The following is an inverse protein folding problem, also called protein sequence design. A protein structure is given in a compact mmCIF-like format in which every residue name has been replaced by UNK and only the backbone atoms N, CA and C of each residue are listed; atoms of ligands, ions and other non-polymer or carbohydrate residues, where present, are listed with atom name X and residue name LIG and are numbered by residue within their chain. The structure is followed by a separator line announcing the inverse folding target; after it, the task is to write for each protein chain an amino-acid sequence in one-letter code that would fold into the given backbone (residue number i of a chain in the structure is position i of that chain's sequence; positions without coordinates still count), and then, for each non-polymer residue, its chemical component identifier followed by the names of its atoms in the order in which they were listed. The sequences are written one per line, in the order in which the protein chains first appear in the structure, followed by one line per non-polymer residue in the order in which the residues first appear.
data_IF_701082351329
#
_entry.id   IF_701082351329
#
_cell.length_a   1.000
_cell.length_b   1.000
_cell.length_c   1.000
_cell.angle_alpha   90.00
_cell.angle_beta   90.00
_cell.angle_gamma   90.00
#
_symmetry.space_group_name_H-M   'P 1'
#
loop_
_entity.id
_entity.type
_entity.pdbx_description
1 polymer ?
#
# COMPACT_ATOMS: atom_id res chain seq x y z
N UNK A 1 -2.52 -76.91 70.92
CA UNK A 1 -0.96 -77.24 69.85
C UNK A 1 -0.59 -75.83 68.74
N UNK A 2 0.64 -75.73 68.76
CA UNK A 2 1.62 -74.97 68.06
C UNK A 2 1.07 -74.16 66.91
N UNK A 3 1.80 -72.76 66.70
CA UNK A 3 2.89 -72.67 66.89
C UNK A 3 3.14 -71.20 66.28
N UNK A 4 4.08 -70.26 67.21
CA UNK A 4 4.64 -69.34 66.61
C UNK A 4 5.35 -69.59 65.51
N UNK A 5 5.51 -68.62 64.50
CA UNK A 5 6.97 -67.68 64.14
C UNK A 5 6.89 -66.86 62.98
N UNK A 6 7.29 -65.68 62.83
CA UNK A 6 7.74 -64.57 62.54
C UNK A 6 8.28 -64.50 60.98
N UNK A 7 8.15 -63.88 60.10
CA UNK A 7 8.99 -62.85 59.53
C UNK A 7 8.52 -61.57 59.11
N UNK A 8 8.62 -60.05 59.60
CA UNK A 8 10.05 -59.69 59.37
C UNK A 8 9.61 -58.49 57.83
N UNK A 9 9.34 -57.80 58.21
CA UNK A 9 10.21 -56.20 57.96
C UNK A 9 10.26 -55.79 56.44
N UNK A 10 9.94 -54.12 56.55
CA UNK A 10 10.50 -53.02 57.42
C UNK A 10 9.87 -51.71 56.79
N UNK A 11 9.16 -50.82 57.67
CA UNK A 11 8.52 -49.79 57.22
C UNK A 11 10.56 -48.95 56.53
N UNK A 12 9.91 -48.51 55.03
CA UNK A 12 11.11 -47.08 54.81
C UNK A 12 10.74 -46.02 54.67
N UNK A 13 11.40 -45.28 55.13
CA UNK A 13 11.04 -43.91 55.51
C UNK A 13 11.07 -42.53 54.31
N UNK A 14 10.57 -41.71 54.04
CA UNK A 14 10.74 -40.41 53.17
C UNK A 14 12.43 -40.31 52.30
N UNK A 15 12.89 -40.24 51.43
CA UNK A 15 13.57 -39.82 51.02
C UNK A 15 13.46 -38.85 49.56
N UNK A 16 13.45 -37.84 50.22
CA UNK A 16 13.08 -36.58 48.97
C UNK A 16 14.19 -36.77 48.27
N UNK A 17 13.89 -36.50 46.85
CA UNK A 17 15.19 -36.48 45.69
C UNK A 17 15.73 -35.31 45.42
N UNK A 18 17.21 -35.71 45.12
CA UNK A 18 18.03 -34.25 44.83
C UNK A 18 17.65 -32.93 44.48
N UNK A 19 18.82 -31.88 44.51
CA UNK A 19 18.38 -30.71 43.71
C UNK A 19 19.49 -31.10 42.79
N UNK A 20 18.51 -31.27 41.62
CA UNK A 20 19.29 -31.05 40.37
C UNK A 20 19.48 -29.97 39.51
N UNK A 21 20.33 -29.05 40.07
CA UNK A 21 20.98 -27.85 39.70
C UNK A 21 21.59 -28.06 38.59
N UNK A 22 20.82 -28.33 36.90
CA UNK A 22 22.14 -28.90 35.95
C UNK A 22 20.96 -28.40 34.67
N UNK A 23 21.63 -26.90 34.23
CA UNK A 23 21.14 -26.72 32.92
C UNK A 23 21.42 -27.87 31.75
N UNK A 24 20.74 -28.53 31.78
CA UNK A 24 20.18 -29.46 30.23
C UNK A 24 19.16 -28.92 29.43
N UNK A 25 19.70 -28.42 28.39
CA UNK A 25 19.17 -28.11 27.18
C UNK A 25 18.11 -29.51 26.40
N UNK A 26 16.90 -29.17 27.11
CA UNK A 26 16.66 -30.59 26.55
C UNK A 26 15.55 -29.85 25.27
N UNK A 27 16.22 -30.41 24.09
CA UNK A 27 15.15 -30.19 22.81
C UNK A 27 14.20 -31.31 23.28
N UNK A 28 13.06 -30.87 23.32
CA UNK A 28 11.59 -31.81 22.71
C UNK A 28 10.95 -30.59 22.89
N UNK A 29 10.19 -30.83 21.78
CA UNK A 29 8.46 -30.75 21.75
C UNK A 29 8.59 -29.39 20.99
N UNK A 30 7.57 -30.23 19.46
CA UNK A 30 6.93 -28.58 19.01
C UNK A 30 5.36 -28.16 19.99
N UNK A 31 6.19 -26.83 20.26
CA UNK A 31 5.23 -26.27 21.22
C UNK A 31 3.50 -26.13 19.96
N UNK A 32 2.46 -26.39 20.99
CA UNK A 32 1.23 -26.23 20.08
C UNK A 32 1.33 -24.61 19.90
N UNK A 33 0.85 -24.27 18.61
CA UNK A 33 0.25 -22.86 17.33
C UNK A 33 -0.56 -21.76 19.05
N UNK A 34 0.34 -21.26 19.65
CA UNK A 34 -0.18 -20.51 20.21
C UNK A 34 -1.02 -19.21 19.85
N UNK A 35 -2.11 -20.05 19.47
CA UNK A 35 -3.83 -18.99 19.56
C UNK A 35 -3.72 -17.79 19.87
N UNK A 36 -4.53 -16.62 19.18
CA UNK A 36 -4.36 -15.48 19.91
C UNK A 36 -5.59 -14.76 19.13
N UNK A 37 -6.30 -14.00 19.59
CA UNK A 37 -7.38 -13.32 19.22
C UNK A 37 -6.81 -11.90 19.44
N UNK A 38 -7.52 -11.46 18.44
CA UNK A 38 -7.31 -9.76 17.98
C UNK A 38 -8.68 -9.46 17.92
N UNK A 39 -8.83 -7.95 18.57
CA UNK A 39 -10.39 -7.31 18.44
C UNK A 39 -9.59 -5.81 17.44
N UNK A 40 -9.90 -6.19 15.90
CA UNK A 40 -9.65 -5.33 15.03
C UNK A 40 -10.78 -4.27 15.00
N UNK A 41 -11.01 -2.88 15.31
CA UNK A 41 -11.95 -2.14 15.19
C UNK A 41 -13.45 -2.59 15.89
N UNK A 42 -13.46 -3.45 16.44
CA UNK A 42 -14.86 -4.30 17.04
C UNK A 42 -14.48 -5.63 15.97
N UNK A 43 -13.96 -5.87 15.32
CA UNK A 43 -13.95 -7.59 14.38
C UNK A 43 -13.11 -8.73 14.98
N UNK A 44 -13.29 -9.40 14.90
CA UNK A 44 -12.12 -10.53 16.00
C UNK A 44 -11.90 -11.70 14.79
N UNK A 45 -10.21 -11.56 14.96
CA UNK A 45 -9.58 -12.27 13.51
C UNK A 45 -8.44 -13.16 14.86
N UNK A 46 -8.49 -14.31 14.65
CA UNK A 46 -8.02 -15.82 15.01
C UNK A 46 -6.70 -15.79 14.42
N UNK A 47 -5.48 -16.01 15.08
CA UNK A 47 -4.27 -16.21 14.31
C UNK A 47 -3.46 -16.93 15.27
N UNK A 48 -2.09 -17.34 15.16
CA UNK A 48 -1.03 -17.71 15.50
C UNK A 48 0.05 -17.06 16.56
N UNK A 49 0.45 -16.82 17.56
CA UNK A 49 1.81 -15.82 17.59
C UNK A 49 2.66 -16.09 16.44
N UNK A 50 3.51 -17.37 16.10
CA UNK A 50 3.59 -17.63 14.96
C UNK A 50 3.71 -16.99 13.60
N UNK A 51 2.69 -16.71 13.29
CA UNK A 51 1.98 -15.75 12.27
C UNK A 51 2.52 -14.54 12.46
N UNK A 52 2.44 -14.16 13.23
CA UNK A 52 2.33 -12.49 13.81
C UNK A 52 4.22 -12.04 14.09
N UNK A 53 4.47 -13.11 14.42
CA UNK A 53 6.54 -12.72 14.74
C UNK A 53 6.99 -13.15 13.72
N UNK A 54 6.71 -14.48 12.71
CA UNK A 54 7.37 -14.57 11.98
C UNK A 54 7.70 -14.41 10.74
N UNK A 55 7.08 -13.25 10.30
CA UNK A 55 7.62 -12.62 8.69
C UNK A 55 8.18 -11.44 8.88
N UNK A 56 7.70 -10.69 10.10
CA UNK A 56 7.92 -9.61 10.11
C UNK A 56 8.04 -9.11 11.99
N UNK A 57 9.33 -9.68 12.20
CA UNK A 57 10.07 -9.43 13.60
C UNK A 57 9.65 -8.20 13.94
N UNK A 58 9.87 -6.99 13.07
CA UNK A 58 10.37 -5.49 13.63
C UNK A 58 9.26 -4.80 13.51
N UNK A 59 8.22 -5.45 13.23
CA UNK A 59 6.56 -4.72 13.09
C UNK A 59 6.03 -4.89 14.43
N UNK A 60 4.93 -3.48 14.78
CA UNK A 60 4.36 -3.54 16.12
C UNK A 60 3.91 -4.85 16.58
N UNK A 61 3.01 -5.48 15.43
CA UNK A 61 2.26 -6.89 15.82
C UNK A 61 3.20 -7.78 16.30
N UNK A 62 4.34 -8.01 15.77
CA UNK A 62 5.27 -8.80 16.53
C UNK A 62 5.97 -8.55 17.65
N UNK A 63 6.17 -7.16 18.07
CA UNK A 63 6.57 -6.12 19.40
C UNK A 63 5.48 -6.62 20.25
N UNK A 64 4.20 -6.61 20.14
CA UNK A 64 2.95 -7.02 20.96
C UNK A 64 3.23 -8.35 21.85
N UNK A 65 3.91 -9.11 20.79
CA UNK A 65 4.55 -10.75 21.57
C UNK A 65 5.18 -10.96 21.70
N UNK A 66 6.68 -10.30 21.34
CA UNK A 66 7.81 -10.49 21.74
C UNK A 66 8.20 -9.43 22.90
N UNK A 67 8.47 -11.07 24.16
CA UNK A 67 9.25 -10.31 25.40
C UNK A 67 10.45 -9.78 25.91
N UNK A 68 10.21 -9.00 25.45
CA UNK A 68 11.52 -7.88 25.01
C UNK A 68 11.49 -6.84 26.35
N UNK A 69 10.65 -6.70 26.45
CA UNK A 69 10.00 -5.39 27.58
C UNK A 69 9.87 -4.00 26.62
N UNK A 70 9.75 -3.71 25.92
CA UNK A 70 9.91 -2.92 25.01
C UNK A 70 8.38 -2.00 25.16
N UNK A 71 7.47 -2.88 25.21
CA UNK A 71 5.80 -2.36 24.31
C UNK A 71 4.60 -3.41 25.91
N UNK A 72 4.23 -2.42 26.04
CA UNK A 72 3.06 -2.42 27.24
C UNK A 72 1.90 -3.28 26.00
N UNK A 73 1.72 -4.69 26.44
CA UNK A 73 0.36 -4.83 25.49
C UNK A 73 -0.79 -4.52 25.45
N UNK A 74 -1.23 -4.02 24.75
CA UNK A 74 -2.75 -3.25 24.21
C UNK A 74 -3.65 -3.79 25.46
N UNK A 75 -4.49 -2.90 25.93
CA UNK A 75 -5.95 -3.50 26.59
C UNK A 75 -6.25 -5.08 25.83
N UNK A 76 -7.32 -5.56 26.98
CA UNK A 76 -7.68 -6.58 26.45
C UNK A 76 -9.30 -6.72 26.35
N UNK A 77 -9.85 -7.32 26.01
CA UNK A 77 -11.18 -7.09 26.13
C UNK A 77 -12.02 -8.46 27.64
N UNK A 78 -12.86 -8.30 27.65
CA UNK A 78 -13.52 -9.37 28.66
C UNK A 78 -13.17 -10.63 28.09
N UNK A 79 -13.26 -10.66 26.31
CA UNK A 79 -12.97 -12.57 25.96
C UNK A 79 -11.50 -12.40 26.00
N UNK A 80 -10.57 -11.80 26.37
CA UNK A 80 -9.62 -11.38 26.01
C UNK A 80 -8.38 -11.59 25.01
N UNK A 81 -9.02 -11.11 24.24
CA UNK A 81 -8.80 -10.85 22.52
C UNK A 81 -7.93 -8.97 22.57
N UNK A 82 -6.90 -9.04 22.02
CA UNK A 82 -5.90 -7.65 22.10
C UNK A 82 -6.43 -6.31 21.34
N UNK A 83 -7.13 -5.66 21.80
CA UNK A 83 -7.80 -4.16 20.98
C UNK A 83 -6.89 -3.72 20.20
N UNK A 84 -7.40 -3.53 19.13
CA UNK A 84 -6.49 -2.53 17.88
C UNK A 84 -7.33 -2.11 17.62
N UNK A 85 -7.62 -0.44 17.51
CA UNK A 85 -7.96 0.65 17.73
C UNK A 85 -7.70 1.04 15.91
N UNK A 86 -8.02 -0.30 14.86
CA UNK A 86 -7.67 0.24 13.63
C UNK A 86 -9.21 -0.47 12.43
N UNK A 87 -8.56 0.27 11.50
CA UNK A 87 -10.09 -0.62 10.41
C UNK A 87 -9.50 -2.06 10.20
N UNK A 88 -10.39 -2.97 10.24
CA UNK A 88 -10.63 -3.77 10.28
C UNK A 88 -11.32 -4.52 8.30
N UNK A 89 -11.46 -3.35 7.79
CA UNK A 89 -11.73 -3.93 6.37
C UNK A 89 -10.29 -3.88 5.83
N UNK A 90 -8.83 -2.98 5.71
CA UNK A 90 -7.89 -3.23 5.62
C UNK A 90 -6.74 -3.70 5.81
N UNK A 91 -6.98 -4.72 7.62
CA UNK A 91 -6.54 -5.43 8.35
C UNK A 91 -6.45 -6.74 7.76
N UNK A 92 -7.28 -7.29 7.06
CA UNK A 92 -7.94 -8.69 6.56
C UNK A 92 -6.52 -9.13 5.36
N UNK A 93 -6.36 -7.67 4.08
CA UNK A 93 -5.12 -8.72 3.89
C UNK A 93 -3.70 -8.67 4.71
N UNK A 94 -3.83 -7.76 5.22
CA UNK A 94 -2.41 -8.25 6.27
C UNK A 94 -2.16 -9.07 6.97
N UNK A 95 -3.43 -9.34 7.42
CA UNK A 95 -2.81 -10.67 8.42
C UNK A 95 -2.90 -12.15 7.79
N UNK A 96 -3.36 -11.91 6.72
CA UNK A 96 -3.25 -12.92 5.16
C UNK A 96 -1.84 -12.59 4.56
N UNK A 97 -1.10 -11.73 4.17
CA UNK A 97 0.49 -11.28 4.08
C UNK A 97 0.77 -11.80 5.11
N UNK A 98 0.91 -12.05 6.55
CA UNK A 98 1.22 -12.71 7.44
C UNK A 98 1.32 -14.20 7.09
N UNK A 99 0.37 -14.67 7.01
CA UNK A 99 0.69 -16.19 6.59
C UNK A 99 0.91 -16.64 5.82
N UNK A 100 0.67 -16.08 4.81
CA UNK A 100 1.01 -16.73 3.59
C UNK A 100 2.30 -16.24 2.73
N UNK A 101 2.23 -15.07 2.91
CA UNK A 101 3.79 -14.06 2.41
C UNK A 101 3.29 -13.33 0.96
N UNK A 102 1.97 -13.23 0.28
CA UNK A 102 1.53 -12.82 -0.61
C UNK A 102 0.46 -11.71 -0.70
N UNK A 103 1.04 -10.65 -1.25
CA UNK A 103 -0.21 -9.96 -0.71
C UNK A 103 -1.32 -10.05 -1.69
N UNK A 104 -2.65 -10.55 -1.09
CA UNK A 104 -3.97 -10.46 -1.81
C UNK A 104 -4.84 -9.66 -1.44
N UNK A 105 -5.41 -8.66 -2.41
CA UNK A 105 -6.58 -7.81 -1.66
C UNK A 105 -7.79 -7.93 -3.04
N UNK A 106 -9.30 -7.90 -2.29
CA UNK A 106 -10.39 -8.24 -3.17
C UNK A 106 -10.28 -6.71 -4.23
N UNK A 107 -11.05 -6.61 -4.90
CA UNK A 107 -10.98 -5.39 -6.14
C UNK A 107 -11.58 -4.08 -5.42
N UNK A 108 -12.71 -4.64 -4.40
CA UNK A 108 -13.39 -3.56 -3.43
C UNK A 108 -12.54 -3.20 -2.34
N UNK A 109 -11.22 -3.45 -2.02
CA UNK A 109 -10.28 -2.64 -0.99
C UNK A 109 -9.61 -1.84 -1.59
N UNK A 110 -9.57 -0.80 -1.26
CA UNK A 110 -8.37 0.26 -1.42
C UNK A 110 -6.89 -0.46 -1.06
N UNK A 111 -6.02 -0.67 -2.33
CA UNK A 111 -4.89 -0.69 -2.13
C UNK A 111 -4.06 0.45 -1.04
N UNK A 112 -4.50 1.88 -1.54
CA UNK A 112 -4.34 2.88 -0.58
C UNK A 112 -4.38 2.92 0.92
N UNK A 113 -5.85 2.35 1.13
CA UNK A 113 -5.92 1.90 3.15
C UNK A 113 -5.49 1.29 3.19
N UNK A 114 -4.96 -0.17 2.43
CA UNK A 114 -4.09 -1.19 3.40
C UNK A 114 -2.52 -0.68 3.28
N UNK A 115 -1.95 0.57 2.69
CA UNK A 115 -0.80 0.49 2.75
C UNK A 115 -0.37 1.49 3.94
N UNK A 116 -1.81 2.22 4.24
CA UNK A 116 -1.59 3.23 5.56
C UNK A 116 -1.54 2.04 6.86
N UNK A 117 -2.53 1.19 6.93
CA UNK A 117 -2.19 0.09 8.04
C UNK A 117 -1.00 -0.36 8.13
N UNK A 118 -0.36 -1.05 6.32
CA UNK A 118 1.00 -1.75 6.80
C UNK A 118 2.31 -0.79 7.00
N UNK A 119 1.88 0.26 7.09
CA UNK A 119 2.21 1.47 7.74
C UNK A 119 2.36 1.46 9.05
N UNK A 120 1.28 1.52 9.61
CA UNK A 120 1.01 1.64 11.31
C UNK A 120 1.56 0.47 11.65
N UNK A 121 1.45 -0.73 11.26
CA UNK A 121 1.96 -1.79 12.03
C UNK A 121 3.24 -2.11 11.69
N UNK A 122 3.83 -1.52 10.67
CA UNK A 122 5.42 -2.02 10.49
C UNK A 122 6.05 -3.22 9.95
N UNK A 123 4.86 -3.30 9.01
CA UNK A 123 5.19 -3.98 8.21
C UNK A 123 5.79 -3.83 6.55
N UNK A 124 7.17 -4.04 7.03
CA UNK A 124 8.16 -3.26 6.00
C UNK A 124 8.23 -3.50 4.42
N UNK A 125 8.44 -5.03 4.76
CA UNK A 125 8.28 -5.69 3.00
C UNK A 125 7.12 -5.76 2.13
N UNK A 126 6.00 -5.65 3.40
CA UNK A 126 4.85 -5.26 2.76
C UNK A 126 4.21 -3.87 2.23
N UNK A 127 4.99 -2.90 2.93
CA UNK A 127 5.05 -1.46 2.36
C UNK A 127 5.55 -1.14 1.41
N UNK A 128 7.21 -1.85 0.93
CA UNK A 128 7.64 -1.57 -0.23
C UNK A 128 6.91 -2.32 -1.16
N UNK A 129 6.40 -3.46 -0.68
CA UNK A 129 5.77 -4.17 -2.28
C UNK A 129 4.67 -3.34 -2.77
N UNK A 130 3.88 -2.71 -1.85
CA UNK A 130 2.68 -2.13 -2.05
C UNK A 130 3.15 -0.36 -2.46
N UNK A 131 4.49 -0.04 -2.27
CA UNK A 131 4.60 1.10 -2.53
C UNK A 131 5.76 0.80 -3.77
N UNK A 132 6.03 -0.14 -3.92
CA UNK A 132 6.31 -0.68 -5.48
C UNK A 132 5.22 -0.95 -6.76
N UNK A 133 4.40 -1.68 -5.98
CA UNK A 133 3.15 -2.12 -7.20
C UNK A 133 2.19 -0.75 -7.38
N UNK A 134 1.92 0.48 -6.71
CA UNK A 134 1.49 1.63 -6.21
C UNK A 134 2.43 2.17 -7.45
N UNK A 135 3.47 2.34 -7.04
CA UNK A 135 4.91 2.93 -7.92
C UNK A 135 4.49 2.63 -9.35
N UNK A 136 4.41 1.36 -9.70
CA UNK A 136 3.92 1.05 -10.74
C UNK A 136 2.82 1.42 -11.67
N UNK A 137 1.76 2.00 -10.85
CA UNK A 137 0.74 2.81 -11.31
C UNK A 137 1.16 3.91 -11.27
N UNK A 138 2.13 4.45 -10.84
CA UNK A 138 2.59 6.13 -11.37
C UNK A 138 4.38 5.63 -11.71
N UNK A 139 3.74 5.27 -13.25
CA UNK A 139 4.76 5.60 -14.12
C UNK A 139 5.34 7.16 -14.10
N UNK A 140 6.43 7.66 -14.28
CA UNK A 140 6.56 9.08 -13.80
C UNK A 140 5.85 9.78 -15.21
N UNK A 141 4.66 10.78 -14.98
CA UNK A 141 4.13 11.67 -15.98
C UNK A 141 4.93 12.73 -16.85
N UNK A 142 6.08 11.68 -16.96
CA UNK A 142 7.41 12.48 -18.03
C UNK A 142 7.24 11.67 -19.07
N UNK A 143 7.14 10.30 -19.34
CA UNK A 143 7.25 9.64 -20.28
C UNK A 143 6.09 9.02 -20.97
N UNK A 144 4.65 8.93 -20.38
CA UNK A 144 3.58 8.08 -20.97
C UNK A 144 3.14 9.82 -21.65
N UNK A 145 2.26 9.28 -22.49
CA UNK A 145 0.99 10.70 -23.23
C UNK A 145 -0.24 10.37 -21.86
N UNK A 146 -0.20 12.24 -21.44
CA UNK A 146 -1.29 12.13 -20.23
C UNK A 146 -2.64 11.44 -21.40
N UNK A 147 -3.16 11.28 -20.30
CA UNK A 147 -5.09 10.84 -20.91
C UNK A 147 -5.83 12.46 -20.93
N UNK A 148 -6.70 11.78 -21.73
CA UNK A 148 -7.83 13.23 -21.55
C UNK A 148 -8.61 13.47 -20.05
N UNK A 149 -8.69 12.18 -19.19
CA UNK A 149 -8.99 12.14 -17.73
C UNK A 149 -7.74 12.83 -17.34
N UNK A 150 -6.46 11.88 -17.31
CA UNK A 150 -5.32 13.63 -15.87
C UNK A 150 -5.51 15.02 -16.60
N UNK A 151 -5.52 14.94 -17.90
CA UNK A 151 -5.92 16.19 -18.11
C UNK A 151 -7.80 17.29 -17.48
N UNK A 152 -8.47 16.36 -17.53
CA UNK A 152 -9.11 17.13 -17.14
C UNK A 152 -9.40 17.23 -15.67
N UNK A 153 -8.77 16.01 -14.65
CA UNK A 153 -7.89 16.53 -13.13
C UNK A 153 -7.69 17.58 -13.07
N UNK A 154 -6.30 17.99 -13.89
CA UNK A 154 -5.48 18.77 -13.83
C UNK A 154 -6.42 20.37 -14.01
N UNK A 155 -7.07 20.02 -15.35
CA UNK A 155 -8.19 21.60 -14.98
C UNK A 155 -8.60 21.86 -14.34
N UNK A 156 -9.47 20.96 -13.33
CA UNK A 156 -10.64 21.03 -12.37
C UNK A 156 -9.87 21.29 -10.71
N UNK A 157 -8.39 20.69 -10.62
CA UNK A 157 -8.05 20.60 -9.47
C UNK A 157 -7.31 22.13 -9.60
N UNK A 158 -6.80 22.73 -10.13
CA UNK A 158 -6.16 24.00 -10.72
C UNK A 158 -7.04 25.03 -9.78
N UNK A 159 -6.68 26.07 -9.17
CA UNK A 159 -7.21 26.87 -8.66
C UNK A 159 -6.87 28.00 -9.70
N UNK A 160 -8.23 28.79 -9.63
CA UNK A 160 -8.26 29.90 -10.36
C UNK A 160 -7.21 31.19 -10.30
N UNK A 161 -5.94 31.22 -9.51
CA UNK A 161 -5.22 31.66 -9.08
C UNK A 161 -3.92 31.50 -9.38
N UNK A 162 -4.04 30.25 -9.95
CA UNK A 162 -2.53 29.58 -10.03
C UNK A 162 -2.92 29.41 -11.89
N UNK A 163 -1.76 29.73 -12.62
CA UNK A 163 -1.87 29.18 -14.03
C UNK A 163 -1.06 27.91 -14.34
N UNK A 164 -2.76 27.12 -14.48
CA UNK A 164 -1.70 26.01 -15.42
C UNK A 164 -1.02 25.43 -15.98
N UNK A 165 0.16 25.39 -16.09
CA UNK A 165 1.37 24.58 -16.80
C UNK A 165 1.84 23.02 -17.75
N UNK A 166 1.14 22.84 -18.39
CA UNK A 166 1.79 21.68 -19.79
C UNK A 166 3.24 22.21 -20.30
N UNK A 167 3.60 22.51 -19.36
CA UNK A 167 5.12 22.83 -20.02
C UNK A 167 5.90 21.33 -20.51
N UNK A 168 6.49 20.96 -21.41
CA UNK A 168 7.24 19.75 -21.82
C UNK A 168 6.53 18.29 -21.59
N UNK A 169 4.99 18.49 -21.55
CA UNK A 169 4.33 17.33 -21.17
C UNK A 169 4.01 16.61 -22.90
N UNK A 170 3.76 15.45 -22.48
CA UNK A 170 3.41 14.30 -23.32
C UNK A 170 1.99 13.99 -23.79
N UNK A 171 1.50 14.60 -24.60
CA UNK A 171 0.16 14.85 -24.72
C UNK A 171 -0.36 13.88 -26.09
N UNK A 172 0.72 13.37 -26.49
CA UNK A 172 0.74 12.44 -27.71
C UNK A 172 -1.02 11.62 -28.32
N UNK A 173 -1.42 11.74 -29.32
CA UNK A 173 -2.96 10.64 -29.42
C UNK A 173 -3.66 10.91 -28.81
N UNK A 174 -3.55 11.81 -27.79
CA UNK A 174 -4.85 12.22 -26.77
C UNK A 174 -5.70 13.07 -27.19
N UNK A 175 -7.13 12.36 -26.88
CA UNK A 175 -8.77 13.07 -27.67
C UNK A 175 -8.90 14.01 -26.53
N UNK A 176 -8.60 15.33 -27.16
CA UNK A 176 -8.67 16.73 -25.93
C UNK A 176 -9.86 17.69 -26.38
N UNK A 177 -10.91 16.75 -27.58
CA UNK A 177 -11.76 17.54 -27.63
C UNK A 177 -12.69 18.41 -27.13
N UNK A 178 -13.41 19.30 -27.68
CA UNK A 178 -14.33 20.48 -26.48
C UNK A 178 -13.47 21.07 -25.24
N UNK A 179 -12.37 20.40 -24.89
CA UNK A 179 -11.67 21.21 -23.44
C UNK A 179 -11.38 22.41 -23.77
N UNK A 180 -11.69 23.30 -22.71
CA UNK A 180 -11.43 24.61 -22.29
C UNK A 180 -9.81 24.80 -22.11
N UNK A 181 -9.01 25.09 -22.83
CA UNK A 181 -7.58 25.37 -22.45
C UNK A 181 -6.97 26.64 -22.41
N UNK A 182 -8.07 27.91 -22.24
CA UNK A 182 -7.43 29.29 -22.37
C UNK A 182 -6.23 29.68 -21.31
N UNK A 183 -5.57 30.48 -21.39
CA UNK A 183 -4.87 30.89 -20.94
C UNK A 183 -3.61 29.95 -20.39
N UNK A 184 -3.54 28.95 -20.27
CA UNK A 184 -2.52 27.51 -19.98
C UNK A 184 -1.47 27.72 -21.22
N UNK A 185 -0.67 27.37 -20.36
CA UNK A 185 1.14 27.28 -20.98
C UNK A 185 1.53 26.14 -21.30
N UNK A 186 1.92 26.00 -22.59
CA UNK A 186 1.71 24.36 -23.51
C UNK A 186 3.76 24.35 -23.70
N UNK A 187 4.25 25.19 -23.52
CA UNK A 187 5.84 25.63 -23.74
C UNK A 187 6.55 23.67 -24.04
N UNK A 188 7.04 23.99 -25.23
CA UNK A 188 7.71 22.57 -25.24
C UNK A 188 7.09 21.08 -25.32
N UNK A 189 5.73 21.37 -25.59
CA UNK A 189 4.68 20.07 -25.01
C UNK A 189 4.47 19.45 -26.68
N UNK A 190 4.45 18.14 -26.21
CA UNK A 190 4.13 16.70 -27.76
C UNK A 190 2.80 16.62 -27.48
N UNK A 191 2.08 17.61 -28.30
CA UNK A 191 0.32 17.62 -28.82
C UNK A 191 0.12 16.75 -30.31
N UNK A 192 1.38 16.16 -30.72
CA UNK A 192 1.32 15.22 -32.00
C UNK A 192 0.22 14.20 -31.84
N UNK A 193 -0.72 14.03 -33.13
CA UNK A 193 -1.67 12.88 -33.51
C UNK A 193 -2.86 13.41 -31.84
N UNK A 194 -2.72 14.50 -32.11
CA UNK A 194 -4.01 14.64 -30.57
C UNK A 194 -5.20 15.17 -31.45
N UNK A 195 -6.37 14.48 -30.66
CA UNK A 195 -7.64 15.26 -31.05
C UNK A 195 -8.04 16.87 -30.09
N UNK A 196 -7.59 17.76 -30.95
CA UNK A 196 -7.98 19.07 -30.76
C UNK A 196 -9.21 19.76 -31.33
N UNK A 197 -10.13 19.30 -31.32
CA UNK A 197 -11.63 19.49 -32.29
C UNK A 197 -12.24 20.24 -31.50
N UNK A 198 -13.01 21.32 -32.15
CA UNK A 198 -13.56 22.24 -30.90
C UNK A 198 -13.16 22.80 -29.65
N UNK A 199 -11.76 22.69 -29.48
CA UNK A 199 -11.12 23.07 -28.28
C UNK A 199 -11.34 24.52 -27.85
N UNK A 200 -11.00 25.59 -26.78
CA UNK A 200 -10.52 26.55 -26.64
C UNK A 200 -9.35 27.18 -26.64
N UNK A 201 -8.66 27.05 -27.52
CA UNK A 201 -6.82 27.40 -26.84
C UNK A 201 -7.04 28.93 -26.98
N UNK A 202 -7.96 29.93 -26.86
CA UNK A 202 -7.47 31.04 -27.01
C UNK A 202 -6.14 31.94 -25.57
N UNK A 203 -5.07 32.52 -26.24
CA UNK A 203 -4.53 32.85 -25.18
C UNK A 203 -3.50 31.84 -25.17
N UNK A 204 -3.11 30.71 -25.60
CA UNK A 204 -2.43 29.50 -25.08
C UNK A 204 -0.81 30.23 -25.55
N UNK A 205 0.05 29.48 -24.98
CA UNK A 205 1.61 29.46 -25.46
C UNK A 205 1.64 28.29 -25.37
N UNK A 206 1.99 27.79 -27.13
CA UNK A 206 2.42 26.78 -28.02
C UNK A 206 3.68 26.97 -28.34
N UNK A 207 4.57 27.79 -27.44
CA UNK A 207 5.46 27.95 -28.29
C UNK A 207 7.21 26.64 -28.19
N UNK A 208 7.34 26.39 -28.99
CA UNK A 208 8.04 24.87 -29.41
C UNK A 208 7.29 23.72 -29.32
N UNK A 209 5.93 23.95 -29.24
CA UNK A 209 5.19 22.58 -28.92
C UNK A 209 5.12 21.88 -30.35
N UNK A 210 4.76 20.48 -29.94
CA UNK A 210 4.64 19.17 -31.48
C UNK A 210 3.15 19.52 -31.77
N UNK A 211 2.75 19.73 -32.83
CA UNK A 211 1.12 19.71 -33.23
C UNK A 211 1.00 18.72 -34.41
N UNK A 212 1.86 18.21 -35.33
CA UNK A 212 1.96 17.09 -36.14
C UNK A 212 0.93 16.07 -36.01
N UNK A 213 0.62 16.19 -37.11
CA UNK A 213 -1.06 15.40 -37.61
C UNK A 213 -2.19 15.52 -36.76
N UNK A 214 -2.15 16.94 -35.25
CA UNK A 214 -2.95 17.04 -34.76
C UNK A 214 -4.61 17.70 -34.91
N UNK A 215 -5.61 17.38 -35.38
CA UNK A 215 -6.87 17.69 -35.50
C UNK A 215 -7.03 18.92 -34.37
N UNK A 216 -7.02 20.15 -35.07
CA UNK A 216 -7.84 21.38 -34.98
C UNK A 216 -9.09 21.51 -35.76
N UNK A 217 -9.98 21.27 -35.72
CA UNK A 217 -11.04 21.26 -36.46
C UNK A 217 -12.04 22.26 -35.67
N UNK A 218 -12.71 23.48 -36.15
CA UNK A 218 -12.88 23.94 -35.23
C UNK A 218 -12.70 24.86 -33.92
N UNK A 219 -11.42 24.55 -33.72
CA UNK A 219 -10.18 25.09 -32.29
C UNK A 219 -10.41 26.57 -32.75
N UNK A 220 -10.68 27.15 -31.38
CA UNK A 220 -10.50 28.47 -31.16
C UNK A 220 -9.32 29.11 -31.23
N UNK A 221 -8.14 29.74 -31.49
CA UNK A 221 -6.44 29.80 -31.58
C UNK A 221 -6.47 31.24 -31.45
N UNK A 222 -7.12 32.26 -31.05
CA UNK A 222 -6.98 33.33 -30.63
C UNK A 222 -6.08 33.77 -29.58
N UNK A 223 -4.98 35.04 -30.55
CA UNK A 223 -4.08 35.50 -29.47
C UNK A 223 -3.40 34.56 -28.82
N UNK A 224 -2.66 32.99 -29.81
CA UNK A 224 -2.10 32.02 -29.41
C UNK A 224 -0.57 32.72 -29.61
N UNK A 225 0.00 31.94 -28.56
CA UNK A 225 1.71 32.24 -28.74
C UNK A 225 2.56 30.98 -29.64
N UNK A 226 2.96 30.78 -30.70
CA UNK A 226 3.40 29.61 -31.50
C UNK A 226 4.41 29.59 -32.13
N UNK A 227 5.38 30.57 -31.52
CA UNK A 227 6.73 30.50 -32.04
C UNK A 227 7.43 29.13 -32.05
N UNK A 228 8.09 28.65 -33.16
CA UNK A 228 8.66 27.40 -33.56
C UNK A 228 8.05 26.58 -33.11
N UNK A 229 6.38 26.38 -33.23
CA UNK A 229 5.83 25.16 -33.01
C UNK A 229 5.86 24.59 -34.02
N UNK A 230 5.81 22.89 -34.38
CA UNK A 230 5.64 22.31 -35.19
C UNK A 230 4.43 21.88 -35.79
N UNK A 231 4.00 22.44 -36.71
CA UNK A 231 2.85 21.88 -37.37
C UNK A 231 2.78 21.29 -38.83
N UNK A 232 3.71 20.43 -39.14
CA UNK A 232 3.93 19.96 -40.44
C UNK A 232 2.79 18.91 -40.68
N UNK A 233 1.54 19.33 -41.18
CA UNK A 233 0.73 18.55 -41.67
C UNK A 233 -0.28 19.62 -42.74
N UNK A 234 -0.13 20.72 -42.46
CA UNK A 234 -1.52 22.03 -42.72
C UNK A 234 -0.86 22.30 -44.07
N UNK A 235 -0.03 21.92 -45.22
CA UNK A 235 0.81 22.49 -46.11
C UNK A 235 0.32 21.50 -47.21
N UNK A 236 -0.15 19.87 -47.01
CA UNK A 236 -0.42 19.08 -47.76
C UNK A 236 -1.51 18.54 -48.16
N UNK A 237 -2.79 19.11 -48.38
CA UNK A 237 -4.16 18.80 -48.69
C UNK A 237 -4.64 19.28 -49.97
#
# INVERSE_FOLDING_TARGET
MNSDLKKSGSVARIDKPPPVSGNLIAASGFAPNRWVKLNVGGQIYATTIDTLVGREPDSMLARMFLQDGSMMPSERDEQGAFLIDRSPHYFEPIINYLRHGQFVCDSNISVMGVLEEARFFGIFSLVTHLEERLGQQETPLVDRPLTRNDVIKAIIQTSVITELRFQGVNLSGADLRKLDFRNINFKYANMSHCNLSHTNLNYCCLERADLQYANLECAQLVSVRGLCANMIHFFYS
#
